data_IF_344006809215
#
_entry.id   IF_344006809215
#
_cell.length_a   1.000
_cell.length_b   1.000
_cell.length_c   1.000
_cell.angle_alpha   90.00
_cell.angle_beta   90.00
_cell.angle_gamma   90.00
#
_symmetry.space_group_name_H-M   'P 1'
#
loop_
_entity.id
_entity.type
_entity.pdbx_description
1 polymer ?
#
# COMPACT_ATOMS: atom_id res chain seq x y z
N UNK A 1 25.29 28.25 -17.03
CA UNK A 1 25.49 26.88 -16.32
C UNK A 1 25.31 25.94 -17.28
N UNK A 2 26.15 24.49 -17.54
CA UNK A 2 25.92 23.47 -18.47
C UNK A 2 25.19 22.71 -18.52
N UNK A 3 24.42 23.36 -19.49
CA UNK A 3 23.42 22.65 -19.92
C UNK A 3 23.47 21.00 -21.10
N UNK A 4 24.17 20.64 -21.56
CA UNK A 4 24.63 19.19 -21.60
C UNK A 4 24.48 18.76 -20.33
N UNK A 5 25.22 18.98 -19.44
CA UNK A 5 24.90 17.98 -17.71
C UNK A 5 23.11 18.01 -17.75
N UNK A 6 22.70 19.01 -17.55
CA UNK A 6 21.42 19.23 -17.13
C UNK A 6 20.62 18.18 -17.73
N UNK A 7 20.75 18.35 -19.26
CA UNK A 7 19.97 17.33 -19.94
C UNK A 7 20.64 15.73 -19.65
N UNK A 8 21.73 15.32 -19.43
CA UNK A 8 21.69 14.23 -18.76
C UNK A 8 21.28 13.65 -18.00
N UNK A 9 21.19 14.80 -16.91
CA UNK A 9 20.37 14.52 -15.47
C UNK A 9 18.92 14.69 -15.77
N UNK A 10 18.47 15.35 -16.21
CA UNK A 10 17.12 14.93 -16.21
C UNK A 10 16.58 13.66 -17.59
N UNK A 11 17.38 13.05 -18.27
CA UNK A 11 17.49 12.13 -18.91
C UNK A 11 17.38 10.52 -17.58
N UNK A 12 18.54 10.81 -16.92
CA UNK A 12 18.50 10.05 -15.89
C UNK A 12 17.63 9.96 -14.72
N UNK A 13 16.92 10.91 -14.55
CA UNK A 13 16.05 10.93 -13.88
C UNK A 13 14.49 9.99 -14.45
N UNK A 14 14.48 10.63 -15.58
CA UNK A 14 13.20 10.02 -16.52
C UNK A 14 13.14 8.39 -16.10
N UNK A 15 14.91 7.90 -16.65
CA UNK A 15 14.95 6.47 -16.62
C UNK A 15 14.68 5.70 -15.29
N UNK A 16 15.28 6.16 -14.27
CA UNK A 16 14.84 6.02 -13.05
C UNK A 16 13.22 5.48 -12.48
N UNK A 17 12.61 5.73 -13.39
CA UNK A 17 10.62 5.79 -13.17
C UNK A 17 10.29 6.65 -12.30
N UNK A 18 11.00 8.15 -12.79
CA UNK A 18 9.62 9.14 -11.81
C UNK A 18 8.42 9.24 -12.00
N UNK A 19 7.88 9.27 -10.57
CA UNK A 19 6.15 9.18 -10.68
C UNK A 19 5.55 10.23 -10.50
N UNK A 20 6.39 11.55 -10.94
CA UNK A 20 5.68 12.84 -10.71
C UNK A 20 6.29 13.73 -11.79
N UNK A 21 5.57 14.94 -11.88
CA UNK A 21 6.12 15.59 -13.26
C UNK A 21 7.53 16.31 -12.83
N UNK A 22 8.29 16.39 -13.83
CA UNK A 22 9.59 16.85 -13.86
C UNK A 22 9.54 18.09 -14.61
N UNK A 23 9.21 19.37 -13.61
CA UNK A 23 9.53 20.69 -14.45
C UNK A 23 11.23 21.25 -14.51
N UNK A 24 11.55 21.95 -15.45
CA UNK A 24 12.70 23.10 -15.46
C UNK A 24 12.59 24.11 -15.19
N UNK A 25 13.40 24.37 -14.37
CA UNK A 25 13.55 25.96 -14.38
C UNK A 25 14.44 26.77 -14.90
N UNK A 26 14.39 27.55 -15.71
CA UNK A 26 15.45 28.05 -16.57
C UNK A 26 15.52 29.33 -16.73
N UNK A 27 16.74 30.43 -17.25
CA UNK A 27 16.81 32.21 -17.35
C UNK A 27 16.54 31.73 -18.69
N UNK A 28 15.87 32.91 -19.31
CA UNK A 28 15.65 32.82 -20.77
C UNK A 28 16.73 32.41 -21.85
N UNK A 29 17.80 33.08 -21.76
CA UNK A 29 18.62 32.36 -22.43
C UNK A 29 19.14 30.82 -22.50
N UNK A 30 18.41 30.22 -21.60
CA UNK A 30 18.67 28.72 -21.89
C UNK A 30 17.43 27.71 -22.51
N UNK A 31 16.06 28.83 -22.53
CA UNK A 31 15.14 28.59 -23.36
C UNK A 31 15.65 27.51 -24.90
N UNK A 32 16.21 28.46 -25.38
CA UNK A 32 16.52 27.91 -26.95
C UNK A 32 17.12 26.50 -27.27
N UNK A 33 17.76 26.41 -25.81
CA UNK A 33 18.44 25.21 -26.17
C UNK A 33 17.51 23.72 -25.23
N UNK A 34 16.60 24.04 -24.62
CA UNK A 34 15.15 23.47 -24.11
C UNK A 34 14.51 22.39 -25.27
N UNK A 35 14.71 21.03 -25.53
CA UNK A 35 14.06 20.12 -26.19
C UNK A 35 13.64 19.04 -25.28
N UNK A 36 12.23 18.50 -26.95
CA UNK A 36 11.50 17.26 -26.06
C UNK A 36 12.34 16.29 -25.53
N UNK A 37 13.56 15.87 -26.43
CA UNK A 37 14.55 14.90 -26.06
C UNK A 37 15.21 14.89 -24.55
N UNK A 38 14.84 16.32 -24.07
CA UNK A 38 15.22 16.31 -22.48
C UNK A 38 14.57 15.72 -21.36
N UNK A 39 13.07 15.30 -21.55
CA UNK A 39 12.04 14.23 -21.21
C UNK A 39 11.46 15.23 -19.74
N UNK A 40 11.08 16.18 -20.27
CA UNK A 40 10.55 17.41 -19.28
C UNK A 40 8.85 17.18 -19.65
N UNK A 41 8.26 17.56 -18.27
CA UNK A 41 6.57 17.96 -18.43
C UNK A 41 6.62 19.16 -18.76
N UNK A 42 7.17 20.12 -18.17
CA UNK A 42 6.91 21.46 -18.03
C UNK A 42 8.07 22.58 -18.08
N UNK A 43 8.23 23.85 -18.66
CA UNK A 43 9.73 24.74 -18.52
C UNK A 43 9.08 26.03 -17.81
N UNK A 44 9.58 26.37 -16.82
CA UNK A 44 9.45 27.51 -15.99
C UNK A 44 10.53 28.70 -16.28
N UNK A 45 10.48 29.53 -16.17
CA UNK A 45 11.79 31.05 -16.38
C UNK A 45 11.86 31.21 -14.65
N UNK A 46 13.16 31.52 -14.39
CA UNK A 46 13.74 31.91 -13.07
C UNK A 46 12.46 33.03 -12.43
N UNK A 47 12.27 33.73 -13.31
CA UNK A 47 11.61 35.22 -12.47
C UNK A 47 9.93 34.93 -12.61
N UNK A 48 9.48 33.53 -13.30
CA UNK A 48 7.99 33.18 -12.84
C UNK A 48 7.36 33.28 -11.49
N UNK A 49 6.62 34.26 -11.62
CA UNK A 49 5.56 34.63 -10.38
C UNK A 49 5.08 33.66 -9.62
N UNK A 50 4.63 33.61 -8.71
CA UNK A 50 3.77 32.37 -7.59
C UNK A 50 2.59 32.25 -8.46
N UNK A 51 1.75 32.68 -9.19
CA UNK A 51 0.56 32.77 -9.86
C UNK A 51 1.20 31.73 -10.89
N UNK A 52 2.22 31.92 -11.66
CA UNK A 52 2.69 30.92 -12.32
C UNK A 52 2.80 29.71 -12.21
N UNK A 53 3.45 29.51 -11.07
CA UNK A 53 4.48 28.68 -10.82
C UNK A 53 3.30 27.39 -10.09
N UNK A 54 2.26 27.97 -9.53
CA UNK A 54 0.90 27.20 -9.11
C UNK A 54 0.01 27.18 -10.39
N UNK A 55 0.02 27.24 -11.25
CA UNK A 55 -1.09 27.22 -12.13
C UNK A 55 -0.59 25.95 -12.72
N UNK A 56 1.32 25.66 -13.69
CA UNK A 56 1.66 24.93 -13.88
C UNK A 56 1.74 23.86 -13.09
N UNK A 57 2.00 24.15 -11.69
CA UNK A 57 2.47 22.87 -10.47
C UNK A 57 0.74 21.92 -10.98
N UNK A 58 -0.51 22.77 -11.05
CA UNK A 58 -1.73 21.97 -11.10
C UNK A 58 -1.79 21.57 -12.22
N UNK A 59 -1.28 22.44 -13.40
CA UNK A 59 -1.70 21.86 -14.80
C UNK A 59 -0.89 20.23 -15.22
N UNK A 60 1.15 20.22 -14.58
CA UNK A 60 1.40 19.35 -14.27
C UNK A 60 1.13 18.21 -14.22
N UNK A 61 0.91 18.12 -12.35
CA UNK A 61 0.23 17.30 -11.62
C UNK A 61 -1.42 16.89 -12.70
N UNK A 62 -2.66 17.43 -13.06
CA UNK A 62 -3.67 17.50 -13.83
C UNK A 62 -2.98 15.99 -14.85
N UNK A 63 -1.88 16.96 -15.57
CA UNK A 63 -1.71 16.26 -16.97
C UNK A 63 -1.19 14.69 -16.34
N UNK A 64 -0.76 14.52 -15.14
CA UNK A 64 -0.43 13.19 -15.02
C UNK A 64 -1.85 12.46 -14.38
N UNK A 65 -2.96 12.78 -13.80
CA UNK A 65 -4.06 12.05 -13.40
C UNK A 65 -4.72 12.24 -14.91
N UNK A 66 -4.88 12.39 -15.58
CA UNK A 66 -5.37 13.08 -16.96
C UNK A 66 -4.47 11.42 -18.23
N UNK A 67 -3.54 11.83 -17.55
CA UNK A 67 -2.53 11.21 -18.47
C UNK A 67 -1.57 10.13 -18.04
N UNK A 68 -2.57 9.61 -16.88
CA UNK A 68 -1.67 8.32 -16.73
C UNK A 68 -2.22 7.15 -17.25
N UNK A 69 -1.56 6.76 -17.99
CA UNK A 69 -2.68 5.86 -18.77
C UNK A 69 -3.56 6.22 -19.91
N UNK A 70 -3.87 6.21 -21.27
CA UNK A 70 -4.72 5.77 -22.10
C UNK A 70 -5.86 4.50 -21.50
N UNK A 71 -6.31 4.30 -20.56
CA UNK A 71 -7.69 3.81 -20.46
C UNK A 71 -8.31 4.15 -18.99
N UNK A 72 -9.29 4.67 -18.96
CA UNK A 72 -10.36 4.90 -18.07
C UNK A 72 -10.92 3.52 -17.71
N UNK A 73 -10.24 2.43 -17.72
CA UNK A 73 -10.43 1.15 -18.10
C UNK A 73 -9.81 0.61 -16.89
N UNK A 74 -8.02 0.78 -16.30
CA UNK A 74 -7.21 0.09 -15.61
C UNK A 74 -7.18 0.75 -14.35
N UNK A 75 -8.03 -0.67 -13.41
CA UNK A 75 -8.19 -0.20 -12.28
C UNK A 75 -6.68 -0.77 -11.48
N UNK A 76 -5.60 0.11 -10.47
CA UNK A 76 -4.71 -0.21 -10.09
C UNK A 76 -4.73 -0.63 -8.49
N UNK A 77 -4.61 -1.58 -7.73
CA UNK A 77 -4.62 -1.54 -6.48
C UNK A 77 -2.94 -2.37 -5.58
N UNK A 78 -2.01 -1.36 -5.39
CA UNK A 78 -1.20 -2.00 -5.25
C UNK A 78 0.03 -3.29 -6.42
N UNK A 79 -0.22 -4.41 -6.26
CA UNK A 79 0.71 -4.93 -7.19
C UNK A 79 -0.15 -5.35 -7.65
N UNK A 80 -1.41 -5.33 -7.82
CA UNK A 80 -2.70 -5.66 -8.93
C UNK A 80 -3.01 -4.65 -9.49
N UNK A 81 -2.97 -5.24 -11.32
CA UNK A 81 -3.57 -3.94 -11.82
C UNK A 81 -4.38 -4.56 -12.81
N UNK A 82 -6.00 -4.49 -13.08
CA UNK A 82 -7.13 -4.92 -13.55
C UNK A 82 -7.40 -4.12 -14.91
N UNK A 83 -7.07 -4.71 -16.11
CA UNK A 83 -7.68 -3.89 -17.24
C UNK A 83 -9.01 -4.72 -18.20
N UNK A 84 -9.66 -3.38 -18.30
CA UNK A 84 -11.29 -3.90 -18.22
C UNK A 84 -11.80 -3.78 -19.79
N UNK A 85 -10.57 -2.87 -20.63
CA UNK A 85 -11.01 -3.04 -22.29
C UNK A 85 -10.14 -4.30 -22.54
N UNK A 86 -9.08 -4.98 -21.88
CA UNK A 86 -8.68 -6.50 -22.62
C UNK A 86 -9.00 -7.60 -21.87
N UNK A 87 -10.19 -7.10 -20.81
CA UNK A 87 -10.58 -8.30 -19.81
C UNK A 87 -9.29 -8.88 -19.22
N UNK A 88 -7.89 -8.10 -18.82
CA UNK A 88 -7.03 -8.61 -18.32
C UNK A 88 -6.88 -8.52 -16.99
N UNK A 89 -6.31 -9.60 -16.05
CA UNK A 89 -5.49 -8.82 -14.74
C UNK A 89 -3.91 -8.98 -14.75
N UNK A 90 -3.02 -8.06 -14.11
CA UNK A 90 -1.72 -8.87 -14.05
C UNK A 90 -1.29 -8.50 -12.37
N UNK A 91 -0.52 -9.24 -11.65
CA UNK A 91 0.04 -9.44 -10.83
C UNK A 91 1.29 -9.44 -10.43
N UNK A 92 1.65 -8.11 -10.44
CA UNK A 92 3.66 -7.83 -10.04
C UNK A 92 3.67 -7.96 -11.45
N UNK A 93 3.31 -7.72 -12.40
CA UNK A 93 3.72 -7.43 -14.06
C UNK A 93 2.92 -8.90 -14.69
N UNK A 94 2.68 -9.97 -14.04
CA UNK A 94 2.61 -11.40 -14.67
C UNK A 94 0.65 -11.05 -15.01
N UNK A 95 0.28 -11.51 -16.23
CA UNK A 95 -1.14 -11.71 -16.36
C UNK A 95 -1.42 -12.94 -16.20
N UNK A 96 -2.48 -12.65 -15.17
CA UNK A 96 -3.43 -13.75 -14.07
C UNK A 96 -4.36 -14.41 -15.23
N UNK A 97 -4.34 -15.57 -15.60
CA UNK A 97 -5.26 -16.75 -16.45
C UNK A 97 -6.83 -17.00 -15.19
N UNK A 98 -7.41 -15.94 -15.97
CA UNK A 98 -8.69 -15.96 -15.10
C UNK A 98 -9.78 -16.38 -15.80
N UNK A 99 -11.01 -17.13 -15.72
CA UNK A 99 -11.93 -16.39 -16.51
C UNK A 99 -12.99 -15.67 -16.65
N UNK A 100 -13.39 -15.27 -17.49
CA UNK A 100 -14.48 -14.07 -17.41
C UNK A 100 -15.28 -13.78 -15.92
N UNK A 101 -16.12 -14.78 -15.41
CA UNK A 101 -16.63 -14.69 -14.19
C UNK A 101 -15.71 -14.16 -13.12
N UNK A 102 -14.49 -15.00 -13.00
CA UNK A 102 -13.57 -14.56 -11.83
C UNK A 102 -12.42 -13.45 -11.88
N UNK A 103 -12.60 -12.85 -13.13
CA UNK A 103 -12.30 -11.25 -13.62
C UNK A 103 -12.90 -10.29 -13.32
N UNK A 104 -14.20 -10.42 -13.60
CA UNK A 104 -15.84 -10.01 -13.39
C UNK A 104 -15.61 -9.78 -12.18
N UNK A 105 -15.66 -10.82 -11.12
CA UNK A 105 -15.38 -10.80 -9.69
C UNK A 105 -14.54 -9.72 -8.95
N UNK A 106 -13.21 -10.21 -9.61
CA UNK A 106 -11.86 -8.99 -9.18
C UNK A 106 -11.93 -7.87 -9.44
N UNK A 107 -12.05 -7.84 -10.68
CA UNK A 107 -12.54 -6.16 -11.52
C UNK A 107 -13.68 -5.60 -10.42
N UNK A 108 -15.10 -6.25 -9.48
CA UNK A 108 -16.07 -5.37 -8.95
C UNK A 108 -15.76 -4.88 -7.81
N UNK A 109 -14.83 -6.22 -7.06
CA UNK A 109 -14.20 -6.15 -5.75
C UNK A 109 -13.25 -5.33 -5.76
N UNK A 110 -12.25 -5.04 -6.79
CA UNK A 110 -11.03 -4.33 -7.21
C UNK A 110 -11.54 -2.49 -7.13
N UNK A 111 -13.04 -2.22 -7.98
CA UNK A 111 -13.36 -1.31 -7.81
C UNK A 111 -13.93 -0.36 -6.70
N UNK A 112 -14.03 -0.86 -5.55
CA UNK A 112 -14.37 -0.47 -4.69
C UNK A 112 -13.53 -1.12 -3.09
N UNK A 113 -12.75 -0.94 -3.08
CA UNK A 113 -11.61 -1.11 -2.08
C UNK A 113 -12.31 -1.10 -0.57
N UNK A 114 -11.84 -1.76 0.21
CA UNK A 114 -12.54 -1.78 1.24
C UNK A 114 -14.08 -1.99 2.03
N UNK A 115 -14.70 -2.19 0.84
CA UNK A 115 -16.31 -2.13 1.02
C UNK A 115 -17.03 -3.83 1.17
N UNK A 116 -17.58 -4.00 1.55
CA UNK A 116 -17.95 -5.10 1.91
C UNK A 116 -19.45 -5.16 1.03
N UNK A 117 -19.47 -6.46 0.39
CA UNK A 117 -20.34 -6.95 -0.17
C UNK A 117 -20.98 -8.60 0.25
N UNK A 118 -22.09 -8.49 0.20
CA UNK A 118 -22.76 -9.86 0.47
C UNK A 118 -22.59 -10.71 -0.69
N UNK A 119 -22.71 -11.84 -0.14
CA UNK A 119 -23.19 -12.73 -1.64
C UNK A 119 -24.08 -12.65 -2.35
N UNK A 120 -25.32 -12.49 -2.08
CA UNK A 120 -26.23 -12.01 -2.99
C UNK A 120 -26.04 -10.71 -3.77
N UNK A 121 -25.75 -9.76 -3.38
CA UNK A 121 -25.04 -8.31 -3.88
C UNK A 121 -23.84 -9.00 -5.36
N UNK A 122 -22.88 -9.61 -4.93
CA UNK A 122 -21.74 -10.19 -5.96
C UNK A 122 -22.52 -11.09 -6.52
N UNK A 123 -23.77 -12.00 -6.48
CA UNK A 123 -24.09 -12.55 -7.48
C UNK A 123 -24.65 -12.08 -8.45
N UNK A 124 -25.38 -10.85 -8.22
CA UNK A 124 -26.58 -10.18 -8.47
C UNK A 124 -26.12 -9.02 -9.66
N UNK A 125 -24.32 -8.41 -8.92
CA UNK A 125 -23.66 -7.86 -10.24
C UNK A 125 -22.94 -8.55 -10.74
N UNK A 126 -22.58 -9.45 -10.46
CA UNK A 126 -21.35 -10.08 -11.93
C UNK A 126 -21.91 -11.19 -12.62
N UNK A 127 -23.24 -11.76 -11.79
CA UNK A 127 -23.85 -12.52 -12.71
C UNK A 127 -25.06 -11.75 -13.53
N UNK A 128 -25.82 -11.32 -12.75
CA UNK A 128 -27.17 -10.32 -13.32
C UNK A 128 -28.54 -10.67 -12.35
N UNK A 129 -29.07 -10.23 -12.62
CA UNK A 129 -30.85 -10.10 -11.57
C UNK A 129 -31.11 -11.45 -12.25
N UNK A 130 -31.44 -11.94 -13.77
CA UNK A 130 -31.71 -13.39 -14.11
C UNK A 130 -31.37 -14.38 -13.80
N UNK A 131 -29.58 -14.41 -12.87
CA UNK A 131 -28.88 -15.50 -12.88
C UNK A 131 -29.93 -16.49 -11.44
N UNK A 132 -30.34 -17.30 -12.17
CA UNK A 132 -31.20 -18.54 -10.88
C UNK A 132 -30.66 -19.31 -10.15
N UNK A 133 -29.04 -19.22 -10.10
CA UNK A 133 -28.24 -19.99 -9.19
C UNK A 133 -27.89 -19.62 -7.70
N UNK A 134 -27.46 -20.54 -7.02
CA UNK A 134 -27.83 -19.58 -5.37
C UNK A 134 -26.04 -19.20 -4.70
N UNK A 135 -26.04 -18.47 -4.12
CA UNK A 135 -24.99 -17.33 -3.29
C UNK A 135 -23.83 -18.93 -3.23
N UNK A 136 -23.53 -19.59 -2.98
CA UNK A 136 -22.80 -21.08 -3.43
C UNK A 136 -21.89 -20.33 -4.47
N UNK A 137 -22.25 -20.28 -5.82
CA UNK A 137 -21.73 -19.83 -6.98
C UNK A 137 -20.33 -18.83 -6.54
N UNK A 138 -20.56 -17.78 -5.75
CA UNK A 138 -19.66 -16.73 -5.47
C UNK A 138 -18.19 -17.13 -4.56
N UNK A 139 -18.93 -18.57 -3.91
CA UNK A 139 -17.84 -19.01 -3.11
C UNK A 139 -16.86 -19.89 -3.63
N UNK A 140 -17.46 -20.55 -4.68
CA UNK A 140 -16.52 -21.42 -5.38
C UNK A 140 -15.54 -20.66 -6.48
N UNK A 141 -16.05 -19.30 -7.04
CA UNK A 141 -15.26 -18.26 -7.70
C UNK A 141 -14.02 -17.48 -7.04
N UNK A 142 -14.22 -16.92 -5.71
CA UNK A 142 -13.67 -16.36 -4.97
C UNK A 142 -12.51 -17.75 -4.55
N UNK A 143 -13.16 -19.33 -4.70
CA UNK A 143 -11.91 -19.92 -3.63
C UNK A 143 -10.87 -20.39 -4.74
N UNK A 144 -11.34 -20.24 -6.30
CA UNK A 144 -10.33 -20.18 -7.31
C UNK A 144 -9.79 -19.28 -7.70
N UNK A 145 -10.60 -18.32 -7.46
CA UNK A 145 -9.74 -16.86 -7.71
C UNK A 145 -8.67 -16.60 -6.73
N UNK A 146 -8.66 -16.72 -5.20
CA UNK A 146 -7.42 -16.93 -4.41
C UNK A 146 -6.33 -17.87 -5.47
N UNK A 147 -6.79 -19.09 -5.44
CA UNK A 147 -5.71 -20.05 -5.83
C UNK A 147 -4.84 -19.33 -7.21
N UNK A 148 -5.70 -18.70 -8.17
CA UNK A 148 -4.73 -18.36 -9.18
C UNK A 148 -4.10 -16.93 -8.70
N UNK A 149 -4.43 -16.19 -7.75
CA UNK A 149 -3.50 -15.21 -6.94
C UNK A 149 -2.53 -15.49 -6.06
N UNK A 150 -2.55 -16.63 -5.72
CA UNK A 150 -1.77 -17.39 -4.40
C UNK A 150 -1.18 -16.73 -3.46
N UNK A 151 -0.73 -17.83 -2.58
CA UNK A 151 -0.90 -17.69 -1.39
C UNK A 151 -0.36 -16.24 -0.46
N UNK A 152 0.56 -15.58 -1.35
CA UNK A 152 1.21 -14.11 -1.17
C UNK A 152 -0.16 -13.06 -1.46
N UNK A 153 -0.90 -13.57 -2.13
CA UNK A 153 -1.93 -13.03 -2.34
C UNK A 153 -3.49 -12.70 -2.57
N UNK A 154 -3.74 -13.90 -1.65
CA UNK A 154 -5.05 -14.26 -1.31
C UNK A 154 -6.05 -13.93 -0.62
N UNK A 155 -4.91 -13.12 0.59
CA UNK A 155 -5.38 -11.99 1.10
C UNK A 155 -6.12 -10.47 0.66
N UNK A 156 -5.51 -10.32 -0.52
CA UNK A 156 -6.49 -9.51 -1.75
C UNK A 156 -7.85 -9.54 -1.34
N UNK A 157 -8.38 -10.68 -1.61
CA UNK A 157 -9.78 -10.56 -1.48
C UNK A 157 -10.34 -11.10 0.01
N UNK A 158 -10.58 -10.42 1.32
CA UNK A 158 -11.22 -10.48 2.69
C UNK A 158 -12.21 -11.31 3.30
N UNK A 159 -12.79 -12.21 3.30
CA UNK A 159 -13.98 -12.44 4.14
C UNK A 159 -14.19 -12.49 5.32
N UNK A 160 -15.44 -11.78 4.99
CA UNK A 160 -16.32 -11.17 6.45
C UNK A 160 -16.84 -12.59 6.71
N UNK A 161 -16.82 -13.26 7.66
CA UNK A 161 -17.85 -14.16 8.14
C UNK A 161 -19.48 -13.74 8.04
N UNK A 162 -20.04 -14.72 7.65
CA UNK A 162 -21.81 -14.79 7.75
C UNK A 162 -22.25 -13.23 6.95
N UNK A 163 -21.22 -12.68 5.95
CA UNK A 163 -21.55 -11.50 5.45
C UNK A 163 -21.37 -11.64 4.13
N UNK A 164 -19.88 -11.88 3.41
CA UNK A 164 -19.90 -11.93 2.22
C UNK A 164 -18.07 -11.77 2.60
N UNK A 165 -17.72 -10.53 0.93
CA UNK A 165 -16.38 -10.85 0.45
C UNK A 165 -16.16 -8.99 0.20
N UNK A 166 -14.66 -8.59 0.36
CA UNK A 166 -14.20 -6.78 0.14
C UNK A 166 -12.95 -6.86 -0.53
N UNK A 167 -12.80 -6.19 -0.97
CA UNK A 167 -11.12 -6.24 -1.03
C UNK A 167 -10.20 -5.21 -0.45
N UNK A 168 -9.61 -6.16 -0.54
CA UNK A 168 -8.22 -5.21 1.08
C UNK A 168 -6.84 -4.82 0.10
N UNK A 169 -6.70 -3.73 0.25
CA UNK A 169 -5.68 -2.72 -0.34
C UNK A 169 -4.44 -3.43 0.78
N UNK A 170 -3.25 -3.54 0.15
CA UNK A 170 -2.45 -4.15 0.85
C UNK A 170 -1.55 -2.69 1.16
N UNK A 171 -2.08 -2.63 3.04
CA UNK A 171 -1.07 -1.00 3.23
C UNK A 171 0.46 -0.94 3.24
N UNK A 172 0.76 -0.30 2.78
CA UNK A 172 2.26 -0.28 2.65
C UNK A 172 2.86 0.09 3.94
N UNK A 173 3.25 -0.79 4.76
CA UNK A 173 3.99 -1.02 6.49
C UNK A 173 4.26 0.48 6.74
N UNK A 174 3.49 1.07 6.98
CA UNK A 174 3.94 2.86 8.03
C UNK A 174 4.88 1.91 9.25
N UNK A 175 5.73 2.64 9.21
CA UNK A 175 6.83 2.33 10.80
C UNK A 175 6.05 2.40 11.49
N UNK A 176 5.77 0.97 12.19
CA UNK A 176 5.03 1.10 13.06
C UNK A 176 5.31 2.56 14.18
N UNK A 177 4.39 3.23 14.59
CA UNK A 177 4.60 3.71 15.92
C UNK A 177 4.48 2.39 17.18
N UNK A 178 5.50 2.60 17.57
CA UNK A 178 5.61 1.44 18.74
C UNK A 178 4.92 1.81 19.57
N UNK A 179 4.13 0.99 20.64
CA UNK A 179 3.51 0.78 22.19
C UNK A 179 4.60 1.39 22.75
N UNK A 180 4.60 2.94 23.28
CA UNK A 180 5.30 2.99 24.68
C UNK A 180 4.10 3.16 25.57
N UNK A 181 3.56 2.28 26.18
CA UNK A 181 3.37 1.74 27.41
C UNK A 181 3.26 0.69 28.35
N UNK A 182 4.50 0.25 27.97
CA UNK A 182 5.23 -0.77 28.45
C UNK A 182 6.34 -0.78 29.46
N UNK A 183 6.72 0.09 29.94
CA UNK A 183 7.75 0.13 30.64
C UNK A 183 7.78 1.32 31.64
N UNK A 184 6.63 1.15 32.85
CA UNK A 184 6.44 1.27 33.64
C UNK A 184 6.02 0.59 34.85
N UNK A 185 6.48 -1.09 34.39
CA UNK A 185 6.04 -2.05 35.55
C UNK A 185 7.06 -2.49 36.22
N UNK A 186 8.54 -2.08 35.91
CA UNK A 186 9.24 -2.52 36.25
C UNK A 186 10.55 -2.08 37.41
N UNK A 187 10.00 -0.49 37.65
CA UNK A 187 10.20 0.29 38.99
C UNK A 187 9.74 0.15 40.19
N UNK A 188 8.54 -0.95 40.09
CA UNK A 188 7.79 -0.77 41.46
C UNK A 188 8.19 -2.06 42.10
N UNK A 189 9.13 -2.56 41.49
CA UNK A 189 9.24 -3.64 42.83
C UNK A 189 10.48 -3.60 43.52
N UNK A 190 10.67 -2.23 44.18
CA UNK A 190 12.27 -2.26 44.76
C UNK A 190 11.98 -1.62 46.10
N UNK A 191 10.62 -0.83 45.79
CA UNK A 191 10.05 -0.04 46.88
C UNK A 191 9.00 -0.09 48.24
N UNK A 192 8.99 -1.75 48.52
CA UNK A 192 8.28 -1.44 49.62
C UNK A 192 8.76 -3.03 50.49
N UNK A 193 9.68 -2.79 51.51
CA UNK A 193 9.92 -3.66 52.44
C UNK A 193 9.05 -3.26 53.95
N UNK A 194 8.17 -3.74 54.44
CA UNK A 194 7.91 -4.00 56.03
C UNK A 194 8.61 -4.38 56.63
N UNK A 195 9.42 -3.94 57.24
CA UNK A 195 10.19 -4.08 58.81
C UNK A 195 8.72 -4.42 60.01
N UNK A 196 8.80 -6.07 60.29
CA UNK A 196 8.49 -6.45 61.63
C UNK A 196 8.85 -7.05 61.89
N UNK A 197 9.37 -6.96 63.12
CA UNK A 197 10.24 -8.04 64.36
C UNK A 197 9.45 -9.00 64.67
N UNK A 198 10.27 -10.13 65.35
CA UNK A 198 10.45 -10.80 66.50
C UNK A 198 9.70 -12.32 66.20
N UNK A 199 10.31 -13.00 66.19
CA UNK A 199 10.11 -14.17 67.00
C UNK A 199 11.58 -15.31 67.54
N UNK A 200 11.94 -15.15 68.74
CA UNK A 200 12.97 -16.00 69.28
C UNK A 200 13.01 -17.77 68.71
N UNK A 201 14.18 -18.45 69.20
CA UNK A 201 14.20 -19.81 69.64
C UNK A 201 15.26 -20.40 68.58
N UNK A 202 16.50 -20.58 68.92
CA UNK A 202 17.06 -21.38 69.45
C UNK A 202 17.12 -22.98 68.85
N UNK A 203 18.60 -23.57 68.96
CA UNK A 203 18.68 -24.69 69.21
C UNK A 203 19.71 -25.15 67.83
N UNK A 204 20.73 -24.89 67.05
CA UNK A 204 22.28 -25.57 68.18
C UNK A 204 22.40 -26.84 67.33
N UNK A 205 23.58 -27.00 66.98
CA UNK A 205 24.27 -27.92 66.89
C UNK A 205 25.46 -27.78 66.04
N UNK A 206 26.44 -27.66 66.24
CA UNK A 206 27.98 -27.84 65.61
C UNK A 206 28.92 -27.05 65.44
N UNK A 207 29.85 -27.52 66.88
CA UNK A 207 31.60 -27.60 66.57
C UNK A 207 32.35 -26.62 67.35
N UNK A 208 33.33 -27.84 67.94
CA UNK A 208 34.53 -27.40 68.24
C UNK A 208 35.19 -26.88 69.25
N UNK A 209 35.64 -27.22 70.59
CA UNK A 209 37.05 -26.78 71.10
C UNK A 209 37.31 -27.92 71.81
N UNK A 210 38.81 -28.99 71.72
CA UNK A 210 39.73 -28.64 71.94
C UNK A 210 40.48 -28.65 74.30
N UNK A 211 40.28 -30.20 74.31
CA UNK A 211 42.10 -30.32 74.30
C UNK A 211 42.18 -30.14 75.29
N UNK A 212 42.46 -30.77 76.74
CA UNK A 212 43.72 -30.75 77.88
C UNK A 212 43.30 -29.67 78.92
#
# INVERSE_FOLDING_TARGET
>A
RDLPQIRSLCQLLRSTGLSCPLVLIVTEGGLAAVTADWGIDDVLLDTAGPAEVEARLRLATGRQQLGGDDSPMEIRNGDLSVDEATYSAKLKGRVLDLTFKEFELLKYLAQHPGRVFTRAQLLQEVWGYDYFGGTRTVDVHVRRLRAKLGPEHESLIGTVRNVGYRFVTPEKPEKGEKTEKGEQAEKAEQAEAPEKADTEASEAAGARSSKV
#
